data_IF_909702871109
#
_entry.id   IF_909702871109
#
_cell.length_a   1.000
_cell.length_b   1.000
_cell.length_c   1.000
_cell.angle_alpha   90.00
_cell.angle_beta   90.00
_cell.angle_gamma   90.00
#
_symmetry.space_group_name_H-M   'P 1'
#
loop_
_entity.id
_entity.type
_entity.pdbx_description
1 polymer ?
#
# COMPACT_ATOMS: atom_id res chain seq x y z
N UNK A 1 8.47 -24.43 -8.02
CA UNK A 1 9.03 -23.07 -7.47
C UNK A 1 7.68 -22.27 -7.67
N UNK A 2 6.87 -21.20 -6.64
CA UNK A 2 5.75 -20.67 -6.85
C UNK A 2 6.19 -18.99 -7.80
N UNK A 3 5.64 -18.75 -8.46
CA UNK A 3 5.55 -17.75 -9.51
C UNK A 3 5.30 -16.58 -8.67
N UNK A 4 6.11 -15.44 -8.23
CA UNK A 4 5.75 -14.40 -7.51
C UNK A 4 5.07 -13.33 -8.52
N UNK A 5 5.30 -13.32 -9.49
CA UNK A 5 4.87 -12.18 -10.36
C UNK A 5 3.78 -12.72 -11.03
N UNK A 6 2.23 -11.96 -10.09
CA UNK A 6 1.30 -12.42 -10.30
C UNK A 6 0.00 -10.75 -10.52
N UNK A 7 -1.09 -10.83 -11.27
CA UNK A 7 -1.66 -9.37 -11.19
C UNK A 7 -2.02 -9.57 -9.79
N UNK A 8 -2.10 -7.87 -9.51
CA UNK A 8 -2.11 -6.91 -8.66
C UNK A 8 -0.96 -7.22 -8.14
N UNK A 9 -0.06 -7.13 -7.87
CA UNK A 9 1.28 -6.86 -7.82
C UNK A 9 1.97 -5.32 -8.17
N UNK A 10 2.44 -5.09 -7.22
CA UNK A 10 2.86 -3.66 -7.06
C UNK A 10 4.21 -3.97 -7.56
N UNK A 11 4.99 -2.98 -8.75
CA UNK A 11 6.49 -3.02 -9.25
C UNK A 11 6.76 -1.52 -9.43
N UNK A 12 7.86 -1.84 -9.21
CA UNK A 12 8.67 -0.23 -9.37
C UNK A 12 9.07 -0.65 -11.11
N UNK A 13 9.56 -0.11 -11.85
CA UNK A 13 9.96 0.45 -13.32
C UNK A 13 11.52 0.68 -13.24
N UNK A 14 11.51 -0.24 -13.74
CA UNK A 14 14.03 0.28 -13.35
C UNK A 14 14.24 1.19 -14.78
N UNK A 15 13.56 0.79 -15.85
CA UNK A 15 14.35 1.15 -17.18
C UNK A 15 13.35 2.43 -18.37
N UNK A 16 13.70 3.10 -18.99
CA UNK A 16 13.03 3.98 -19.88
C UNK A 16 12.17 5.10 -19.29
N UNK A 17 11.11 5.97 -20.04
CA UNK A 17 10.26 6.81 -19.77
C UNK A 17 9.55 6.74 -18.78
N UNK A 18 9.42 5.51 -18.07
CA UNK A 18 8.78 5.57 -16.29
C UNK A 18 9.61 5.03 -15.45
N UNK A 19 11.00 5.39 -15.80
CA UNK A 19 11.94 4.15 -14.57
C UNK A 19 11.37 5.86 -13.18
N UNK A 20 11.52 4.33 -12.26
CA UNK A 20 11.48 5.25 -10.96
C UNK A 20 9.82 5.04 -10.34
N UNK A 21 9.10 4.96 -11.26
CA UNK A 21 7.35 4.81 -11.13
C UNK A 21 7.09 3.31 -10.71
N UNK A 22 6.46 3.52 -9.69
CA UNK A 22 5.51 2.83 -8.96
C UNK A 22 3.97 2.48 -10.10
N UNK A 23 4.04 1.00 -10.34
CA UNK A 23 2.84 0.60 -11.18
C UNK A 23 2.32 -0.77 -10.28
N UNK A 24 1.27 -1.22 -11.38
CA UNK A 24 0.98 -2.29 -10.57
C UNK A 24 0.58 -3.19 -12.17
N UNK A 25 0.74 -4.57 -12.05
CA UNK A 25 0.55 -5.49 -13.02
C UNK A 25 -0.75 -6.44 -12.76
N UNK A 26 -1.18 -5.30 -14.18
CA UNK A 26 -2.59 -6.12 -14.43
C UNK A 26 -2.41 -7.27 -15.40
N UNK A 27 -1.75 -7.86 -16.43
CA UNK A 27 -1.95 -8.74 -17.15
C UNK A 27 -0.29 -9.50 -17.26
N UNK A 28 -0.32 -10.75 -16.91
CA UNK A 28 1.39 -11.64 -16.78
C UNK A 28 1.26 -12.07 -18.19
N UNK A 29 2.42 -12.12 -18.82
CA UNK A 29 2.43 -12.97 -20.20
C UNK A 29 4.02 -13.73 -19.99
N UNK A 30 3.99 -14.90 -19.61
CA UNK A 30 5.48 -15.86 -18.83
C UNK A 30 5.73 -16.20 -20.71
N UNK A 31 4.67 -16.98 -21.30
CA UNK A 31 5.37 -17.68 -22.32
C UNK A 31 5.86 -16.58 -23.74
N UNK A 32 5.60 -14.98 -23.14
CA UNK A 32 5.64 -14.89 -24.87
C UNK A 32 4.93 -14.53 -25.55
N UNK A 33 4.46 -13.65 -26.14
CA UNK A 33 3.56 -13.55 -27.64
C UNK A 33 4.03 -13.70 -28.70
N UNK A 34 3.29 -13.56 -29.66
CA UNK A 34 3.81 -13.91 -31.24
C UNK A 34 4.74 -12.27 -31.58
N UNK A 35 4.46 -11.22 -30.57
CA UNK A 35 5.17 -10.16 -31.48
C UNK A 35 6.49 -10.04 -30.71
N UNK A 36 6.14 -10.83 -29.16
CA UNK A 36 7.37 -10.42 -28.05
C UNK A 36 7.43 -12.12 -27.79
N UNK A 37 8.81 -12.71 -28.31
CA UNK A 37 9.05 -13.98 -27.80
C UNK A 37 9.43 -14.18 -25.83
N UNK A 38 9.72 -12.97 -25.25
CA UNK A 38 10.30 -12.48 -23.95
C UNK A 38 8.71 -12.65 -23.02
N UNK A 39 9.21 -12.98 -22.02
CA UNK A 39 8.36 -12.74 -20.92
C UNK A 39 8.38 -11.24 -20.68
N UNK A 40 6.66 -11.24 -20.86
CA UNK A 40 6.81 -9.47 -20.51
C UNK A 40 5.46 -9.48 -19.41
N UNK A 41 4.42 -7.83 -19.02
CA UNK A 41 3.69 -7.84 -18.66
C UNK A 41 2.88 -6.25 -19.08
N UNK A 42 1.59 -6.51 -18.77
CA UNK A 42 1.05 -4.88 -19.00
C UNK A 42 0.85 -4.60 -17.44
N UNK A 43 1.33 -3.54 -17.75
CA UNK A 43 1.20 -2.38 -16.69
C UNK A 43 0.31 -0.85 -16.51
N UNK A 44 -0.32 -0.51 -15.68
CA UNK A 44 -0.61 0.21 -15.11
C UNK A 44 -0.08 1.38 -14.07
N UNK A 45 0.61 1.93 -14.51
CA UNK A 45 1.61 3.08 -13.42
C UNK A 45 0.65 4.38 -12.82
N UNK A 46 1.62 4.91 -12.42
CA UNK A 46 1.39 6.84 -11.93
C UNK A 46 2.32 7.36 -12.29
N UNK A 47 2.11 8.06 -13.66
CA UNK A 47 3.11 9.47 -14.31
C UNK A 47 3.55 10.56 -13.27
N UNK A 48 2.31 11.04 -12.57
CA UNK A 48 2.55 11.98 -11.46
C UNK A 48 1.79 11.68 -10.43
N UNK A 49 2.25 11.58 -9.25
CA UNK A 49 2.13 11.11 -8.20
C UNK A 49 1.51 12.83 -7.54
N UNK A 50 0.32 12.45 -6.72
CA UNK A 50 -0.53 13.65 -6.22
C UNK A 50 0.69 14.04 -4.89
N UNK A 51 0.82 15.54 -4.63
CA UNK A 51 1.46 15.94 -3.95
C UNK A 51 0.63 16.23 -2.53
N UNK A 52 1.25 16.20 -1.26
CA UNK A 52 0.95 16.23 0.21
C UNK A 52 0.25 17.67 0.21
N UNK A 53 -0.92 17.27 0.75
CA UNK A 53 -1.94 18.46 0.86
C UNK A 53 -1.61 18.49 2.07
N UNK A 54 -1.62 19.89 2.59
CA UNK A 54 -1.45 20.67 3.65
C UNK A 54 -2.93 21.60 4.27
N UNK A 55 -3.21 21.02 5.57
CA UNK A 55 -4.44 21.92 6.16
C UNK A 55 -4.31 23.12 5.72
N UNK A 56 -3.22 24.19 5.67
CA UNK A 56 -3.62 25.36 5.12
C UNK A 56 -4.39 25.83 3.68
N UNK A 57 -4.06 24.93 2.69
CA UNK A 57 -4.33 25.10 1.28
C UNK A 57 -5.69 25.04 1.07
N UNK A 58 -5.82 26.34 0.57
CA UNK A 58 -7.27 26.50 -0.36
C UNK A 58 -8.01 25.14 -0.59
N UNK A 59 -9.34 24.85 -1.03
CA UNK A 59 -9.98 23.66 -1.68
C UNK A 59 -9.64 23.50 -3.30
N UNK A 60 -9.10 24.72 -3.82
CA UNK A 60 -8.76 24.54 -5.17
C UNK A 60 -7.26 23.95 -5.26
N UNK A 61 -6.39 24.57 -4.58
CA UNK A 61 -5.15 24.08 -4.37
C UNK A 61 -4.96 22.63 -3.84
N UNK A 62 -6.01 21.87 -2.81
CA UNK A 62 -6.03 20.54 -2.72
C UNK A 62 -6.80 19.72 -3.81
N UNK A 63 -7.39 20.17 -4.79
CA UNK A 63 -7.89 19.67 -5.83
C UNK A 63 -6.70 19.15 -7.34
N UNK A 64 -5.97 20.56 -7.04
CA UNK A 64 -4.75 20.29 -7.88
C UNK A 64 -3.78 19.10 -7.21
N UNK A 65 -3.16 19.28 -6.53
CA UNK A 65 -2.63 18.63 -5.71
C UNK A 65 -3.08 17.03 -5.67
N UNK A 66 -4.33 16.70 -5.28
CA UNK A 66 -4.73 15.31 -5.33
C UNK A 66 -5.00 14.93 -7.03
N UNK A 67 -4.67 15.67 -8.06
CA UNK A 67 -4.74 14.87 -9.11
C UNK A 67 -3.45 14.08 -9.81
N UNK A 68 -4.13 12.87 -10.19
CA UNK A 68 -2.94 11.70 -10.95
C UNK A 68 -3.08 11.42 -12.15
N UNK A 69 -1.81 11.70 -12.75
CA UNK A 69 -1.81 11.12 -13.83
C UNK A 69 -0.99 9.62 -14.30
N UNK A 70 -1.56 9.03 -14.82
CA UNK A 70 -1.50 7.01 -15.17
C UNK A 70 -1.21 7.27 -16.56
N UNK A 71 -0.48 5.84 -16.48
CA UNK A 71 -0.27 5.51 -17.81
C UNK A 71 0.41 4.00 -18.21
N UNK A 72 -0.14 3.17 -19.32
CA UNK A 72 -0.23 1.98 -19.60
C UNK A 72 1.08 1.98 -20.86
N UNK A 73 0.91 0.46 -20.33
CA UNK A 73 2.59 0.16 -20.77
C UNK A 73 2.44 -1.52 -20.56
N UNK A 74 3.14 -2.08 -21.53
CA UNK A 74 3.93 -3.23 -21.58
C UNK A 74 5.80 -3.06 -21.49
N UNK A 75 6.20 -4.03 -20.53
CA UNK A 75 7.21 -3.97 -19.94
C UNK A 75 7.70 -5.40 -19.71
N UNK A 76 8.96 -5.51 -20.31
CA UNK A 76 9.87 -6.88 -19.81
C UNK A 76 9.65 -7.00 -18.32
N UNK A 77 9.79 -8.16 -18.05
CA UNK A 77 10.32 -8.39 -16.09
C UNK A 77 11.51 -8.24 -15.82
N UNK A 78 12.40 -7.92 -17.00
CA UNK A 78 13.92 -7.52 -16.70
C UNK A 78 13.73 -5.98 -15.80
N UNK A 79 12.94 -5.64 -16.50
CA UNK A 79 12.40 -3.80 -16.23
C UNK A 79 11.84 -3.75 -15.49
N UNK A 80 11.71 -5.06 -14.43
CA UNK A 80 10.54 -4.35 -13.03
C UNK A 80 11.23 -4.89 -12.15
N UNK A 81 11.61 -3.95 -10.79
CA UNK A 81 11.77 -4.80 -9.76
C UNK A 81 10.60 -5.37 -8.86
N UNK A 82 10.21 -6.25 -8.76
CA UNK A 82 9.42 -6.58 -7.97
C UNK A 82 9.42 -5.98 -6.62
N UNK A 83 8.18 -6.24 -5.94
CA UNK A 83 7.60 -5.31 -5.09
C UNK A 83 6.96 -6.25 -3.71
N UNK A 84 7.15 -6.21 -2.36
CA UNK A 84 6.11 -7.30 -1.61
C UNK A 84 4.72 -6.82 -1.70
N UNK A 85 4.54 -5.57 -1.85
CA UNK A 85 3.17 -5.46 -1.52
C UNK A 85 2.00 -5.50 -3.08
N UNK A 86 1.01 -5.46 -2.01
CA UNK A 86 -0.19 -6.10 -3.06
C UNK A 86 -1.33 -4.61 -3.14
N UNK A 87 -1.21 -4.50 -4.66
CA UNK A 87 -2.24 -3.42 -4.98
C UNK A 87 -3.73 -4.04 -5.69
N UNK A 88 -4.50 -3.96 -4.55
CA UNK A 88 -5.81 -4.68 -5.14
C UNK A 88 -6.52 -3.92 -5.81
N UNK A 89 -6.38 -3.26 -6.90
CA UNK A 89 -7.22 -2.72 -8.16
C UNK A 89 -8.12 -3.40 -9.05
N UNK A 90 -9.04 -2.90 -9.51
CA UNK A 90 -9.47 -3.96 -10.40
C UNK A 90 -9.51 -3.64 -11.87
N UNK A 91 -7.95 -3.99 -12.58
CA UNK A 91 -8.25 -3.10 -13.90
C UNK A 91 -7.75 -4.28 -15.06
N UNK A 92 -8.03 -5.45 -14.83
CA UNK A 92 -8.25 -6.30 -15.89
C UNK A 92 -9.02 -6.04 -17.04
N UNK A 93 -10.43 -5.55 -16.50
CA UNK A 93 -11.45 -5.51 -17.60
C UNK A 93 -10.97 -3.94 -18.72
N UNK A 94 -10.39 -2.90 -18.04
CA UNK A 94 -10.43 -1.56 -18.20
C UNK A 94 -9.02 -1.58 -19.32
N UNK A 95 -8.07 -2.47 -19.01
CA UNK A 95 -6.53 -2.30 -19.47
C UNK A 95 -6.37 -3.78 -20.53
N UNK A 96 -6.92 -3.65 -21.38
CA UNK A 96 -6.70 -4.93 -22.22
C UNK A 96 -5.09 -4.45 -23.12
N UNK A 97 -4.60 -5.44 -23.60
CA UNK A 97 -3.36 -5.18 -25.01
C UNK A 97 -4.05 -4.24 -25.72
N UNK A 98 -5.08 -4.50 -26.26
CA UNK A 98 -5.32 -3.97 -27.37
C UNK A 98 -6.23 -2.72 -27.28
N UNK A 99 -5.83 -1.69 -26.30
CA UNK A 99 -5.58 -0.64 -25.78
C UNK A 99 -4.23 0.19 -26.30
N UNK A 100 -3.40 -0.52 -26.19
CA UNK A 100 -2.08 -0.22 -26.93
C UNK A 100 -1.71 0.09 -28.53
N UNK A 101 -2.67 -0.56 -29.35
CA UNK A 101 -2.51 -0.11 -30.95
C UNK A 101 -2.61 1.20 -31.45
N UNK A 102 -3.97 1.73 -30.56
CA UNK A 102 -3.86 2.90 -30.87
C UNK A 102 -3.99 3.89 -29.42
N UNK A 103 -3.63 5.56 -30.34
CA UNK A 103 -3.44 6.32 -28.96
C UNK A 103 -4.58 6.67 -28.42
N UNK A 104 -5.79 6.62 -29.16
CA UNK A 104 -7.67 7.26 -28.37
C UNK A 104 -7.98 6.13 -27.11
N UNK A 105 -8.11 4.42 -27.47
CA UNK A 105 -7.83 3.97 -26.87
C UNK A 105 -6.93 3.80 -25.41
N UNK A 106 -5.84 4.20 -25.80
CA UNK A 106 -4.83 4.70 -24.92
C UNK A 106 -5.31 5.49 -23.81
N UNK A 107 -5.30 6.68 -24.58
CA UNK A 107 -5.78 7.85 -23.49
C UNK A 107 -7.41 7.21 -22.74
N UNK A 108 -8.11 6.64 -23.68
CA UNK A 108 -9.33 6.00 -22.37
C UNK A 108 -9.19 5.47 -21.76
N UNK A 109 -8.00 4.67 -21.50
CA UNK A 109 -7.74 3.63 -20.62
C UNK A 109 -7.12 4.45 -19.58
N UNK A 110 -6.39 5.49 -19.97
CA UNK A 110 -5.60 5.96 -18.82
C UNK A 110 -6.19 6.91 -17.96
N UNK A 111 -7.26 7.25 -18.47
CA UNK A 111 -8.48 8.01 -18.19
C UNK A 111 -8.87 7.64 -16.96
N UNK A 112 -9.80 6.26 -17.27
CA UNK A 112 -9.99 5.50 -16.68
C UNK A 112 -9.29 5.03 -15.55
N UNK A 113 -8.15 4.65 -15.89
CA UNK A 113 -7.51 3.85 -14.37
C UNK A 113 -6.79 5.02 -13.77
N UNK A 114 -6.47 6.35 -13.85
CA UNK A 114 -6.89 7.86 -13.60
C UNK A 114 -8.18 7.75 -12.33
N UNK A 115 -9.09 8.04 -12.60
CA UNK A 115 -10.41 7.29 -11.98
C UNK A 115 -10.34 6.83 -10.91
N UNK A 116 -10.06 5.46 -10.88
CA UNK A 116 -9.50 4.76 -10.16
C UNK A 116 -8.30 5.01 -8.65
N UNK A 117 -7.79 5.43 -9.34
CA UNK A 117 -6.06 5.39 -8.80
C UNK A 117 -6.66 6.91 -7.68
N UNK A 118 -7.26 8.06 -8.32
CA UNK A 118 -7.88 8.71 -7.72
C UNK A 118 -9.05 8.97 -6.23
N UNK A 119 -9.77 8.07 -6.41
CA UNK A 119 -10.94 6.94 -5.11
C UNK A 119 -9.85 6.37 -4.65
N UNK A 120 -8.74 5.73 -4.59
CA UNK A 120 -8.45 5.03 -3.57
C UNK A 120 -7.56 6.09 -3.00
N UNK A 121 -6.87 7.34 -3.29
CA UNK A 121 -6.02 8.14 -2.81
C UNK A 121 -6.74 8.70 -1.58
N UNK A 122 -8.12 9.00 -2.25
CA UNK A 122 -9.08 9.66 -1.21
C UNK A 122 -8.77 8.81 -0.08
N UNK A 123 -9.51 8.04 0.38
CA UNK A 123 -10.16 6.59 0.68
C UNK A 123 -8.92 6.53 1.59
N UNK A 124 -7.58 6.84 1.46
CA UNK A 124 -6.28 6.91 2.47
C UNK A 124 -5.98 5.17 2.03
N UNK A 125 -6.11 4.09 1.80
CA UNK A 125 -5.98 2.70 1.83
C UNK A 125 -4.99 2.24 1.71
N UNK A 126 -4.28 3.02 1.45
CA UNK A 126 -2.04 2.42 0.92
C UNK A 126 -1.66 3.51 1.30
N UNK A 127 -1.86 4.70 2.12
CA UNK A 127 -0.99 5.99 2.82
C UNK A 127 0.63 5.64 2.93
N UNK A 128 0.51 4.57 3.77
CA UNK A 128 1.76 3.64 4.35
C UNK A 128 2.69 3.07 3.01
N UNK A 129 2.12 2.79 2.18
CA UNK A 129 2.89 2.08 1.01
C UNK A 129 3.24 2.98 -0.42
N UNK A 130 2.61 3.78 -0.55
CA UNK A 130 3.04 5.37 -1.06
C UNK A 130 4.06 5.91 -0.30
N UNK A 131 3.84 6.39 0.78
CA UNK A 131 4.65 7.48 1.59
C UNK A 131 6.21 6.49 1.76
N UNK A 132 6.13 5.53 2.17
CA UNK A 132 7.51 4.63 2.41
C UNK A 132 8.80 4.89 1.50
N UNK A 133 8.34 4.99 0.38
CA UNK A 133 9.02 4.93 -1.12
C UNK A 133 8.79 6.17 -1.59
N UNK A 134 8.33 7.20 -1.24
CA UNK A 134 7.90 8.84 -1.58
C UNK A 134 9.56 9.66 -0.75
N UNK A 135 9.84 9.03 0.54
CA UNK A 135 10.76 9.77 1.58
C UNK A 135 12.00 9.04 0.71
N UNK A 136 12.01 9.39 -0.27
CA UNK A 136 13.32 8.89 -1.03
C UNK A 136 14.17 10.06 -2.50
N UNK A 137 13.65 11.42 -1.66
CA UNK A 137 14.52 12.73 -2.18
C UNK A 137 14.43 13.41 -1.20
N UNK A 138 15.68 13.41 -0.83
CA UNK A 138 16.58 14.81 0.01
C UNK A 138 16.16 15.93 -0.73
N UNK A 139 15.28 16.68 0.31
CA UNK A 139 15.69 17.69 0.54
C UNK A 139 15.20 18.15 2.10
N UNK A 140 15.99 17.50 3.12
CA UNK A 140 16.47 18.69 4.46
C UNK A 140 16.26 20.23 3.99
N UNK A 141 15.50 20.68 4.13
CA UNK A 141 15.80 22.23 4.32
C UNK A 141 14.86 22.68 5.44
N UNK A 142 15.93 22.69 6.49
CA UNK A 142 15.47 22.91 7.87
C UNK A 142 14.32 23.95 7.87
N UNK A 143 13.71 24.44 8.32
CA UNK A 143 12.79 25.67 8.75
C UNK A 143 12.40 25.35 10.34
N UNK A 144 13.77 25.78 10.93
CA UNK A 144 13.04 25.68 12.79
C UNK A 144 11.93 26.75 12.99
N UNK A 145 11.76 26.68 14.24
CA UNK A 145 10.68 27.93 14.85
C UNK A 145 9.44 27.89 15.02
N UNK A 146 8.29 27.57 15.78
CA UNK A 146 8.59 28.26 17.34
C UNK A 146 7.54 27.65 18.06
N UNK A 147 7.67 26.30 19.25
CA UNK A 147 7.09 27.20 20.48
C UNK A 147 6.62 28.20 20.76
N UNK A 148 5.10 28.63 21.07
CA UNK A 148 4.58 29.57 21.57
C UNK A 148 3.41 29.70 21.84
N UNK A 149 2.57 29.32 23.10
CA UNK A 149 1.67 29.81 23.79
C UNK A 149 0.29 29.82 23.36
N UNK A 150 -0.66 29.02 24.11
CA UNK A 150 -2.08 29.88 24.43
C UNK A 150 -3.09 30.55 23.80
N UNK A 151 -4.97 30.02 23.73
CA UNK A 151 -5.41 29.73 24.55
C UNK A 151 -6.88 29.76 24.77
N UNK A 152 -8.15 29.03 24.51
CA UNK A 152 -9.21 29.35 25.23
C UNK A 152 -10.22 28.57 23.75
N UNK A 153 -10.93 28.05 24.15
CA UNK A 153 -12.27 27.35 25.07
C UNK A 153 -12.32 26.21 24.73
N UNK A 154 -12.93 25.35 25.60
CA UNK A 154 -13.60 24.49 26.29
C UNK A 154 -15.17 25.11 27.14
N UNK A 155 -16.09 24.23 26.16
CA UNK A 155 -16.50 23.10 27.47
C UNK A 155 -17.18 21.84 26.48
N UNK A 156 -17.47 20.20 27.58
CA UNK A 156 -17.21 20.00 28.09
C UNK A 156 -18.03 18.54 29.11
N UNK A 157 -17.69 17.85 28.98
CA UNK A 157 -17.80 15.87 29.63
C UNK A 157 -17.82 14.96 28.10
N UNK A 158 -16.48 14.35 28.18
CA UNK A 158 -16.89 13.04 28.03
C UNK A 158 -16.10 12.26 29.16
N UNK A 159 -16.16 12.28 30.96
CA UNK A 159 -15.55 11.59 31.58
C UNK A 159 -16.12 10.56 32.03
N UNK A 160 -17.03 10.23 31.98
CA UNK A 160 -17.79 8.67 32.80
C UNK A 160 -17.50 7.47 32.20
N UNK A 161 -17.13 7.49 30.76
CA UNK A 161 -17.49 6.02 29.75
C UNK A 161 -15.62 5.11 30.50
N UNK A 162 -15.09 6.18 30.65
CA UNK A 162 -13.69 5.85 30.84
C UNK A 162 -13.03 4.93 32.17
N UNK A 163 -13.81 4.98 33.08
CA UNK A 163 -13.76 4.50 34.06
C UNK A 163 -14.30 3.07 34.21
N UNK A 164 -15.21 3.00 33.54
CA UNK A 164 -15.94 1.22 33.65
C UNK A 164 -15.36 0.15 33.00
N UNK A 165 -14.41 0.73 32.03
CA UNK A 165 -14.15 -0.26 31.05
C UNK A 165 -12.88 -0.73 31.55
N UNK A 166 -12.01 -0.10 32.78
CA UNK A 166 -10.87 -0.91 33.18
C UNK A 166 -10.83 -1.27 34.20
N UNK A 167 -12.37 -1.65 34.72
CA UNK A 167 -12.51 -2.89 35.80
C UNK A 167 -12.82 -4.29 35.07
N UNK A 168 -13.61 -4.18 33.82
CA UNK A 168 -14.13 -5.70 33.25
C UNK A 168 -12.37 -6.54 32.91
N UNK A 169 -11.59 -5.48 32.10
CA UNK A 169 -10.62 -5.80 31.49
C UNK A 169 -9.41 -6.77 32.71
N UNK A 170 -9.39 -6.32 33.93
CA UNK A 170 -8.72 -7.01 35.13
C UNK A 170 -9.63 -8.15 35.49
N UNK A 171 -10.88 -8.11 35.77
CA UNK A 171 -11.68 -9.12 36.23
C UNK A 171 -11.51 -10.50 35.21
N UNK A 172 -11.70 -10.30 33.89
CA UNK A 172 -11.15 -10.99 33.13
C UNK A 172 -9.92 -11.98 33.26
N UNK A 173 -8.76 -11.12 33.34
CA UNK A 173 -8.08 -11.88 33.65
C UNK A 173 -7.36 -12.85 34.75
N UNK A 174 -7.90 -12.31 35.75
CA UNK A 174 -7.82 -13.01 37.03
C UNK A 174 -8.93 -14.33 37.27
N UNK A 175 -9.69 -14.18 36.18
CA UNK A 175 -10.48 -15.44 35.95
C UNK A 175 -9.28 -16.36 34.87
N UNK A 176 -8.81 -16.30 34.10
CA UNK A 176 -8.20 -17.08 33.28
C UNK A 176 -7.11 -17.27 33.78
N UNK A 177 -6.06 -16.70 34.66
CA UNK A 177 -5.25 -17.06 35.86
C UNK A 177 -5.22 -18.17 36.67
N UNK A 178 -6.86 -18.12 37.33
CA UNK A 178 -7.30 -19.26 38.16
C UNK A 178 -7.84 -20.42 37.66
N UNK A 179 -8.01 -20.47 36.87
CA UNK A 179 -8.15 -21.34 35.79
C UNK A 179 -7.08 -22.46 35.22
N UNK A 180 -5.91 -21.55 34.86
CA UNK A 180 -4.74 -22.25 34.39
C UNK A 180 -3.97 -22.75 35.49
N UNK A 181 -3.82 -22.26 36.90
CA UNK A 181 -3.51 -22.59 38.27
C UNK A 181 -3.95 -24.11 38.96
N UNK A 182 -5.25 -24.34 38.40
CA UNK A 182 -5.75 -25.67 39.08
C UNK A 182 -5.76 -26.65 38.16
N UNK A 183 -4.94 -26.81 37.21
CA UNK A 183 -4.51 -28.18 36.59
C UNK A 183 -3.03 -28.93 35.98
N UNK A 184 -2.69 -28.96 37.67
CA UNK A 184 -1.24 -29.62 37.30
C UNK A 184 -1.72 -31.13 38.22
N UNK A 185 -1.88 -31.69 37.72
CA UNK A 185 -1.42 -33.28 38.52
C UNK A 185 -1.94 -34.67 37.32
N UNK A 186 -1.01 -35.12 36.67
CA UNK A 186 -0.23 -36.87 35.92
C UNK A 186 -1.42 -37.50 35.12
N UNK A 187 -0.91 -37.16 33.81
CA UNK A 187 -0.37 -38.54 33.49
C UNK A 187 -0.04 -38.25 31.71
N UNK A 188 0.81 -39.18 31.46
CA UNK A 188 1.94 -39.53 30.49
C UNK A 188 2.37 -38.34 29.75
N UNK A 189 3.90 -38.50 30.09
CA UNK A 189 4.97 -39.89 29.67
C UNK A 189 5.22 -39.16 27.74
N UNK A 190 6.67 -38.95 28.00
CA UNK A 190 7.59 -39.34 27.13
C UNK A 190 7.84 -38.79 25.68
N UNK A 191 9.21 -38.55 25.20
CA UNK A 191 8.98 -37.72 24.29
C UNK A 191 9.49 -36.15 24.12
N UNK A 192 10.22 -35.23 24.35
CA UNK A 192 10.75 -34.53 23.42
C UNK A 192 12.03 -34.08 24.02
N UNK A 193 12.94 -34.48 25.06
CA UNK A 193 14.58 -33.72 25.18
C UNK A 193 15.34 -33.81 23.72
N UNK A 194 15.77 -32.86 23.39
CA UNK A 194 16.89 -32.81 22.15
C UNK A 194 17.06 -33.37 20.84
N UNK A 195 16.98 -31.70 19.88
CA UNK A 195 17.86 -31.32 19.02
C UNK A 195 17.90 -30.34 18.66
N UNK A 196 18.61 -29.22 19.28
CA UNK A 196 19.90 -28.71 18.66
C UNK A 196 19.52 -27.36 17.91
N UNK A 197 19.80 -26.42 19.08
CA UNK A 197 19.85 -25.01 18.31
C UNK A 197 21.00 -24.82 18.30
N UNK A 198 22.28 -24.64 17.75
CA UNK A 198 23.48 -24.07 17.63
C UNK A 198 24.11 -25.00 16.37
N UNK A 199 24.23 -23.75 15.13
CA UNK A 199 24.70 -24.18 13.92
C UNK A 199 24.09 -22.67 13.35
#
# INVERSE_FOLDING_TARGET
MVKFLKPNKAVIVLQGRYAGRKAVIVKNFDDGTRDRPYGHCLVAGIKKYPSKVIKKDSAKKTAKKSRVKCFVKVVNYQHLMPTRYTLDVDLKELVTPDCLVTKDKKVVACKETKTRFEERFKTGKNQVKSDLVWDLDLTKHDDGASFDSMSVVAPVNHLVLAKVLNVQIRLQWKIYMLCWLQRGSYLEAILMEDVWFEG
#
